data_IF_928924215144
#
_entry.id   IF_928924215144
#
_cell.length_a   1.000
_cell.length_b   1.000
_cell.length_c   1.000
_cell.angle_alpha   90.00
_cell.angle_beta   90.00
_cell.angle_gamma   90.00
#
_symmetry.space_group_name_H-M   'P 1'
#
loop_
_entity.id
_entity.type
_entity.pdbx_description
1 polymer ?
#
# COMPACT_ATOMS: atom_id res chain seq x y z
N UNK A 1 9.39 -14.85 -2.63
CA UNK A 1 9.42 -13.74 -2.24
C UNK A 1 10.83 -13.48 -1.24
N UNK A 2 11.61 -13.32 -1.55
CA UNK A 2 12.82 -12.31 -0.79
C UNK A 2 13.08 -11.55 0.01
N UNK A 3 12.27 -11.24 1.29
CA UNK A 3 12.57 -10.41 1.86
C UNK A 3 13.74 -10.56 3.11
N UNK A 4 14.41 -9.05 3.24
CA UNK A 4 15.18 -9.19 4.25
C UNK A 4 14.98 -10.17 5.41
N UNK A 5 15.61 -10.67 6.36
CA UNK A 5 15.59 -11.49 7.62
C UNK A 5 14.86 -10.72 8.49
N UNK A 6 15.67 -9.27 8.71
CA UNK A 6 15.31 -8.55 9.67
C UNK A 6 13.99 -7.72 9.29
N UNK A 7 13.07 -7.36 8.28
CA UNK A 7 12.17 -7.04 7.48
C UNK A 7 11.05 -8.46 8.16
N UNK A 8 11.33 -9.52 7.55
CA UNK A 8 10.39 -10.45 8.04
C UNK A 8 10.36 -10.63 9.85
N UNK A 9 11.05 -10.71 10.18
CA UNK A 9 10.63 -10.49 11.54
C UNK A 9 9.85 -9.39 12.25
N UNK A 10 10.21 -8.33 11.87
CA UNK A 10 9.03 -7.09 12.43
C UNK A 10 8.08 -7.37 11.98
N UNK A 11 7.62 -8.00 10.99
CA UNK A 11 6.21 -8.71 10.43
C UNK A 11 5.49 -9.64 11.63
N UNK A 12 6.79 -10.27 11.57
CA UNK A 12 6.18 -11.58 12.10
C UNK A 12 5.85 -10.77 13.74
N UNK A 13 6.40 -10.10 14.06
CA UNK A 13 6.56 -9.64 15.45
C UNK A 13 4.85 -9.13 15.24
N UNK A 14 5.04 -7.42 14.55
CA UNK A 14 4.46 -6.72 14.78
C UNK A 14 2.61 -8.15 14.36
N UNK A 15 2.78 -8.95 13.67
CA UNK A 15 1.41 -9.12 13.14
C UNK A 15 0.82 -10.57 14.74
N UNK A 16 1.99 -10.98 15.54
CA UNK A 16 1.92 -11.69 16.73
C UNK A 16 1.25 -10.85 17.92
N UNK A 17 1.69 -9.38 17.66
CA UNK A 17 1.07 -9.05 18.84
C UNK A 17 -0.37 -8.03 18.30
N UNK A 18 -0.04 -7.53 16.82
CA UNK A 18 -2.14 -7.56 16.26
C UNK A 18 -2.96 -8.81 16.85
N UNK A 19 -2.56 -9.99 16.35
CA UNK A 19 -3.20 -10.84 16.94
C UNK A 19 -3.91 -11.13 18.27
N UNK A 20 -2.72 -11.29 19.40
CA UNK A 20 -3.06 -11.01 20.66
C UNK A 20 -4.06 -9.79 21.04
N UNK A 21 -3.81 -8.78 20.43
CA UNK A 21 -5.18 -7.47 20.74
C UNK A 21 -6.14 -8.13 20.07
N UNK A 22 -6.18 -8.70 18.66
CA UNK A 22 -7.64 -9.05 18.49
C UNK A 22 -8.11 -10.25 19.06
N UNK A 23 -7.41 -10.94 19.55
CA UNK A 23 -8.15 -12.19 20.42
C UNK A 23 -8.67 -11.90 21.81
N UNK A 24 -7.92 -10.02 21.84
CA UNK A 24 -8.69 -9.88 23.27
C UNK A 24 -10.17 -9.12 23.11
N UNK A 25 -10.58 -9.35 21.32
CA UNK A 25 -11.84 -8.72 21.25
C UNK A 25 -11.73 -6.86 20.97
N UNK A 26 -10.24 -6.60 20.80
CA UNK A 26 -9.78 -4.99 20.15
C UNK A 26 -10.39 -5.33 18.82
N UNK A 27 -11.08 -3.64 18.75
CA UNK A 27 -11.33 -3.17 17.43
C UNK A 27 -10.12 -2.38 16.43
N UNK A 28 -9.71 -2.97 15.55
CA UNK A 28 -8.65 -2.03 14.54
C UNK A 28 -9.22 -0.84 14.79
N UNK A 29 -8.32 -0.10 14.50
CA UNK A 29 -8.33 1.38 13.97
C UNK A 29 -7.14 1.58 12.77
N UNK A 30 -8.00 1.58 11.44
CA UNK A 30 -6.80 2.14 10.74
C UNK A 30 -6.73 3.49 9.97
N UNK A 31 -5.49 3.77 9.52
CA UNK A 31 -5.23 5.63 8.81
C UNK A 31 -4.71 5.04 7.56
N UNK A 32 -5.54 5.65 6.56
CA UNK A 32 -4.47 5.41 5.51
C UNK A 32 -4.38 6.75 4.39
N UNK A 33 -4.36 6.77 3.45
CA UNK A 33 -4.06 8.11 2.91
C UNK A 33 -5.36 7.97 1.51
N UNK A 34 -5.35 9.14 0.91
CA UNK A 34 -6.49 9.33 0.30
C UNK A 34 -5.78 9.15 -1.47
N UNK A 35 -5.55 8.21 -1.85
CA UNK A 35 -4.79 7.45 -3.36
C UNK A 35 -5.46 6.44 -3.90
N UNK A 36 -4.88 5.96 -4.50
CA UNK A 36 -4.92 4.86 -5.30
C UNK A 36 -3.68 3.50 -4.31
N UNK A 37 -2.89 4.33 -3.87
CA UNK A 37 -1.67 3.45 -2.81
C UNK A 37 -2.36 2.77 -1.82
N UNK A 38 -3.23 4.04 -1.09
CA UNK A 38 -3.86 4.28 0.77
C UNK A 38 -5.09 3.61 0.36
N UNK A 39 -5.77 4.00 -0.52
CA UNK A 39 -6.98 3.37 -0.49
C UNK A 39 -6.55 1.60 -0.95
N UNK A 40 -5.89 1.05 -2.07
CA UNK A 40 -5.53 -0.18 -1.89
C UNK A 40 -4.93 -0.58 -0.47
N UNK A 41 -4.15 -0.13 -0.06
CA UNK A 41 -3.24 -0.83 1.38
C UNK A 41 -4.33 -0.81 2.35
N UNK A 42 -5.78 0.44 2.67
CA UNK A 42 -6.87 0.18 3.60
C UNK A 42 -7.50 -1.04 3.36
N UNK A 43 -7.88 -1.16 1.91
CA UNK A 43 -8.63 -2.60 1.38
C UNK A 43 -8.22 -3.72 1.81
N UNK A 44 -6.58 -4.09 1.70
CA UNK A 44 -5.80 -5.04 2.04
C UNK A 44 -6.20 -5.14 3.40
N UNK A 45 -5.75 -4.38 4.39
CA UNK A 45 -5.86 -4.19 6.16
C UNK A 45 -7.29 -4.82 6.16
N UNK A 46 -8.46 -3.98 5.99
CA UNK A 46 -10.07 -4.24 5.85
C UNK A 46 -10.28 -5.90 5.69
N UNK A 47 -9.64 -5.91 4.43
CA UNK A 47 -10.38 -8.10 4.49
C UNK A 47 -9.34 -9.13 5.13
N UNK A 48 -8.10 -8.42 5.60
CA UNK A 48 -7.32 -9.21 6.41
C UNK A 48 -7.81 -9.35 7.69
N UNK A 49 -8.11 -8.16 8.26
CA UNK A 49 -8.61 -8.03 9.83
C UNK A 49 -10.21 -8.94 9.63
N UNK A 50 -10.87 -8.16 8.97
CA UNK A 50 -12.41 -9.52 8.56
C UNK A 50 -12.54 -10.58 8.51
N UNK A 51 -11.23 -11.11 7.79
CA UNK A 51 -10.83 -12.53 8.12
C UNK A 51 -10.83 -13.16 9.62
N UNK A 52 -10.02 -12.20 9.95
CA UNK A 52 -9.96 -12.73 11.39
C UNK A 52 -11.30 -12.66 12.37
N UNK A 53 -12.43 -12.42 11.97
CA UNK A 53 -13.49 -12.13 12.43
C UNK A 53 -13.63 -11.11 13.63
N UNK A 54 -12.51 -9.70 13.05
CA UNK A 54 -12.71 -8.88 14.05
C UNK A 54 -12.98 -7.49 13.50
N UNK A 55 -13.30 -6.53 14.13
CA UNK A 55 -14.15 -5.35 13.78
C UNK A 55 -13.29 -4.24 13.24
N UNK A 56 -13.26 -3.74 12.28
CA UNK A 56 -12.10 -2.35 12.19
C UNK A 56 -12.62 -0.96 11.42
N UNK A 57 -12.03 -0.30 11.95
CA UNK A 57 -12.68 1.11 12.11
C UNK A 57 -11.45 2.07 10.95
N UNK A 58 -11.63 2.29 9.52
CA UNK A 58 -10.92 2.92 8.99
C UNK A 58 -11.28 4.13 8.22
N UNK A 59 -10.22 5.22 8.52
CA UNK A 59 -10.27 6.52 8.03
C UNK A 59 -9.27 7.12 6.85
N UNK A 60 -9.63 7.02 6.06
CA UNK A 60 -8.63 7.83 4.66
C UNK A 60 -8.83 9.18 4.78
N UNK A 61 -7.60 9.52 4.85
CA UNK A 61 -7.23 11.39 4.71
C UNK A 61 -6.20 11.79 3.93
N UNK A 62 -6.57 13.02 3.14
CA UNK A 62 -5.68 13.23 2.39
C UNK A 62 -3.74 13.90 3.32
N UNK A 63 -4.38 14.11 4.11
CA UNK A 63 -2.96 14.08 4.85
C UNK A 63 -2.95 13.84 6.33
N UNK A 64 -1.84 12.84 6.50
CA UNK A 64 -2.14 12.28 8.38
C UNK A 64 -1.13 13.59 9.02
N UNK A 65 -2.41 14.55 9.22
CA UNK A 65 -1.85 16.01 10.15
C UNK A 65 -1.97 15.09 11.68
N UNK A 66 -1.73 16.62 12.77
CA UNK A 66 -1.68 16.17 14.33
C UNK A 66 -3.55 15.89 14.25
N UNK A 67 -3.77 16.43 13.88
CA UNK A 67 -5.42 16.34 14.27
C UNK A 67 -5.89 15.11 14.19
N UNK A 68 -5.98 14.30 12.74
CA UNK A 68 -6.04 13.09 12.55
C UNK A 68 -5.37 12.06 13.28
N UNK A 69 -4.49 12.47 13.96
CA UNK A 69 -3.56 11.43 14.95
C UNK A 69 -4.53 11.93 15.86
N UNK A 70 -4.71 12.94 16.55
CA UNK A 70 -5.57 13.02 17.69
C UNK A 70 -6.53 12.72 17.94
N UNK A 71 -7.71 12.56 16.83
CA UNK A 71 -8.84 11.76 16.25
C UNK A 71 -8.92 10.62 16.21
N UNK A 72 -7.56 9.66 15.90
CA UNK A 72 -7.52 8.38 16.23
C UNK A 72 -6.98 8.01 17.89
N UNK A 73 -6.68 8.91 18.78
CA UNK A 73 -6.34 8.84 20.07
C UNK A 73 -7.41 8.90 20.75
N UNK A 74 -7.98 9.81 20.59
CA UNK A 74 -9.39 9.92 21.09
C UNK A 74 -10.78 8.73 21.33
N UNK A 75 -9.98 7.54 20.53
CA UNK A 75 -11.14 5.90 20.94
C UNK A 75 -10.43 5.19 21.44
N UNK A 76 -11.47 4.01 21.85
CA UNK A 76 -11.02 3.33 22.71
C UNK A 76 -10.22 2.18 22.45
N UNK A 77 -9.59 1.94 21.19
CA UNK A 77 -9.29 0.60 20.19
C UNK A 77 -7.23 0.51 21.08
N UNK A 78 -7.16 -0.55 21.49
CA UNK A 78 -5.88 -0.72 21.60
C UNK A 78 -4.64 -0.62 20.77
N UNK A 79 -5.13 -1.12 19.08
CA UNK A 79 -4.30 -1.02 18.38
C UNK A 79 -4.92 -0.06 17.05
N UNK A 80 -3.69 0.32 16.54
CA UNK A 80 -4.05 1.59 15.25
C UNK A 80 -2.63 0.96 14.27
N UNK A 81 -3.21 1.11 13.12
CA UNK A 81 -2.67 0.57 12.00
C UNK A 81 -2.24 1.82 10.88
N UNK A 82 -1.21 2.72 10.35
CA UNK A 82 -1.27 3.64 9.78
C UNK A 82 -0.87 3.20 8.65
N UNK A 83 -1.29 3.42 7.65
CA UNK A 83 -0.44 2.53 6.80
C UNK A 83 -0.46 3.84 4.94
N UNK A 84 0.19 4.02 4.21
CA UNK A 84 0.45 4.61 3.04
C UNK A 84 0.91 6.07 4.15
N UNK A 85 1.29 6.11 5.12
CA UNK A 85 1.82 7.58 5.72
C UNK A 85 2.26 7.24 7.53
N UNK A 86 2.75 7.77 8.06
CA UNK A 86 2.88 8.46 9.62
C UNK A 86 4.58 8.07 9.15
N UNK A 87 5.36 7.56 8.80
CA UNK A 87 7.05 7.55 8.86
C UNK A 87 7.80 8.83 9.09
N UNK A 88 7.05 10.20 8.46
CA UNK A 88 7.12 11.37 8.75
C UNK A 88 6.68 12.19 9.75
N UNK A 89 5.67 11.26 10.84
CA UNK A 89 4.79 11.97 11.70
C UNK A 89 5.40 11.34 13.28
N UNK A 90 6.11 10.29 13.08
CA UNK A 90 6.73 9.51 14.33
C UNK A 90 6.77 10.32 15.40
N UNK A 91 7.42 11.44 15.55
CA UNK A 91 7.15 12.80 16.84
C UNK A 91 5.87 12.78 17.47
N UNK A 92 4.78 13.13 16.50
CA UNK A 92 3.36 13.17 16.66
C UNK A 92 2.32 12.07 17.16
N UNK A 93 2.85 10.95 16.49
CA UNK A 93 2.27 9.66 16.51
C UNK A 93 2.99 9.26 18.43
N UNK A 94 4.22 9.37 18.70
CA UNK A 94 5.09 9.28 20.06
C UNK A 94 3.91 10.09 20.67
N UNK A 95 3.15 11.54 21.07
CA UNK A 95 2.98 12.63 21.75
C UNK A 95 1.97 11.89 21.84
N UNK A 96 0.82 11.34 20.94
CA UNK A 96 -0.79 10.95 20.81
C UNK A 96 -1.03 9.80 21.13
N UNK A 97 -0.63 8.86 20.72
CA UNK A 97 -0.74 7.27 20.35
C UNK A 97 -0.13 6.49 21.43
N UNK A 98 1.20 6.45 21.19
CA UNK A 98 2.26 5.45 21.89
C UNK A 98 1.80 5.25 23.76
N UNK A 99 1.41 6.04 24.28
CA UNK A 99 1.09 6.06 25.54
C UNK A 99 0.18 4.90 25.91
N UNK A 100 -1.38 4.56 25.00
CA UNK A 100 -2.29 4.39 25.28
C UNK A 100 -2.51 3.55 24.08
N UNK A 101 -1.46 3.41 23.23
CA UNK A 101 -1.88 2.34 21.80
C UNK A 101 -0.96 1.78 21.28
N UNK A 102 -0.82 0.42 20.73
CA UNK A 102 -0.21 -0.22 20.03
C UNK A 102 -0.03 0.66 18.53
N UNK A 103 0.98 0.95 17.90
CA UNK A 103 0.86 1.68 16.71
C UNK A 103 1.82 0.64 15.68
N UNK A 104 1.23 0.25 14.90
CA UNK A 104 1.58 -0.59 13.36
C UNK A 104 2.00 0.81 12.24
N UNK A 105 2.95 1.39 11.73
CA UNK A 105 3.14 1.99 10.61
C UNK A 105 3.69 1.30 9.55
N UNK A 106 3.31 0.78 8.71
CA UNK A 106 3.17 0.26 7.15
C UNK A 106 3.50 1.40 6.28
N UNK A 107 4.73 1.99 5.80
CA UNK A 107 4.71 2.87 4.97
C UNK A 107 6.05 2.51 4.07
N UNK A 108 6.49 3.29 3.15
CA UNK A 108 7.07 3.37 2.37
C UNK A 108 8.22 4.37 1.97
N UNK A 109 7.36 5.73 2.82
CA UNK A 109 8.19 6.98 2.56
C UNK A 109 9.01 7.54 3.24
N UNK A 110 10.19 7.74 2.75
CA UNK A 110 11.29 8.16 3.66
C UNK A 110 10.97 8.48 5.20
N UNK A 111 11.60 7.79 6.32
CA UNK A 111 11.59 7.67 7.62
C UNK A 111 11.81 8.65 8.12
N UNK A 112 11.54 9.39 9.46
CA UNK A 112 12.51 9.60 10.64
C UNK A 112 12.83 8.43 11.32
N UNK A 113 13.84 8.59 12.50
CA UNK A 113 14.36 7.42 13.10
C UNK A 113 13.26 7.52 14.59
N UNK A 114 12.52 7.00 14.56
CA UNK A 114 12.22 6.30 16.41
C UNK A 114 12.10 5.08 17.10
N UNK A 115 12.33 4.86 17.93
CA UNK A 115 12.56 3.68 18.66
C UNK A 115 11.49 3.77 20.46
N UNK A 116 10.48 2.87 19.70
CA UNK A 116 9.36 2.87 21.31
C UNK A 116 8.66 1.35 20.94
N UNK A 117 8.84 0.89 22.72
CA UNK A 117 8.10 -0.49 22.59
C UNK A 117 6.54 -0.61 22.14
N UNK A 118 6.06 0.12 22.54
CA UNK A 118 4.74 -0.09 21.97
C UNK A 118 4.56 0.21 20.12
N UNK A 119 5.61 0.78 19.28
CA UNK A 119 5.66 0.96 18.44
C UNK A 119 6.24 -0.04 17.12
N UNK A 120 5.60 -0.84 16.42
CA UNK A 120 6.40 -1.35 14.98
C UNK A 120 6.45 -0.06 13.77
N UNK A 121 6.96 0.07 13.53
CA UNK A 121 7.56 1.19 12.18
C UNK A 121 8.45 0.10 11.29
N UNK A 122 7.39 -0.37 9.90
CA UNK A 122 7.98 -1.48 9.06
C UNK A 122 7.90 -0.70 8.10
N UNK A 123 9.31 -0.23 7.38
CA UNK A 123 9.79 0.68 6.62
C UNK A 123 10.83 0.04 5.60
N UNK A 124 10.82 -0.10 4.00
CA UNK A 124 11.25 -0.79 3.41
C UNK A 124 12.95 -0.12 3.39
N UNK A 125 13.05 1.42 3.69
CA UNK A 125 14.16 2.14 3.59
C UNK A 125 15.18 1.97 4.60
N UNK A 126 14.58 1.04 6.03
CA UNK A 126 16.10 0.50 7.31
C UNK A 126 16.18 -0.42 6.40
N UNK A 127 15.92 -1.19 5.22
CA UNK A 127 16.55 -2.38 5.34
C UNK A 127 17.14 -2.06 3.54
N UNK A 128 17.17 -1.05 3.30
CA UNK A 128 17.97 -0.89 1.87
C UNK A 128 17.45 -0.74 0.62
N UNK A 129 15.71 -1.07 1.15
CA UNK A 129 14.87 -0.94 -0.38
C UNK A 129 14.18 0.46 -0.76
N UNK A 130 14.25 0.52 -1.90
CA UNK A 130 13.58 1.96 -2.27
C UNK A 130 12.27 2.23 -2.32
N UNK A 131 11.79 2.62 -1.48
CA UNK A 131 10.53 3.03 -1.30
C UNK A 131 9.26 3.54 -2.52
N UNK A 132 10.39 4.33 -3.44
CA UNK A 132 9.71 4.91 -4.76
C UNK A 132 9.57 3.69 -5.94
N UNK A 133 10.31 2.86 -5.58
CA UNK A 133 10.04 1.72 -6.90
C UNK A 133 10.44 0.48 -6.40
N UNK A 134 10.55 -0.15 -5.52
CA UNK A 134 10.71 -1.63 -4.98
C UNK A 134 9.52 -1.88 -4.04
N UNK A 135 8.46 -1.07 -3.16
CA UNK A 135 7.49 -1.13 -2.72
C UNK A 135 7.01 -0.20 -2.17
N UNK A 136 5.44 -0.38 -2.42
CA UNK A 136 3.99 0.87 -2.29
C UNK A 136 3.88 0.45 -0.47
N UNK A 137 3.08 1.73 0.10
CA UNK A 137 2.23 1.65 0.57
C UNK A 137 0.91 0.29 0.77
N UNK A 138 0.68 0.13 -0.29
CA UNK A 138 -0.40 -1.45 -0.42
C UNK A 138 0.38 -2.57 -0.45
N UNK A 139 1.21 -2.26 -0.67
CA UNK A 139 2.57 -3.42 -1.13
C UNK A 139 3.33 -3.75 0.27
N UNK A 140 3.55 -2.80 1.43
CA UNK A 140 4.05 -3.01 2.67
C UNK A 140 2.97 -3.61 3.53
N UNK A 141 1.18 -3.22 2.95
CA UNK A 141 0.26 -3.35 3.95
C UNK A 141 -0.09 -5.16 3.49
N UNK A 142 -0.06 -5.44 2.31
CA UNK A 142 0.09 -6.69 1.88
C UNK A 142 1.14 -7.92 3.21
N UNK A 143 2.02 -7.72 2.44
CA UNK A 143 3.31 -8.46 3.22
C UNK A 143 2.84 -8.61 4.89
N UNK A 144 2.54 -7.28 5.45
CA UNK A 144 1.57 -7.99 6.94
C UNK A 144 0.92 -8.55 6.91
N UNK A 145 -0.26 -8.49 5.83
CA UNK A 145 -1.17 -9.24 5.77
C UNK A 145 -1.37 -10.70 5.67
N UNK A 146 -0.46 -10.90 5.04
CA UNK A 146 0.28 -12.34 4.87
C UNK A 146 1.42 -12.96 5.96
N UNK A 147 1.91 -11.73 6.26
CA UNK A 147 2.40 -12.30 7.73
C UNK A 147 0.93 -12.86 9.26
N UNK A 148 -0.16 -12.34 9.11
CA UNK A 148 -1.30 -12.33 9.96
C UNK A 148 -1.73 -13.74 9.35
N UNK A 149 -1.76 -13.45 8.08
CA UNK A 149 -2.23 -15.29 7.27
C UNK A 149 -1.93 -15.55 6.06
N UNK A 150 -1.17 -16.66 5.72
CA UNK A 150 -1.01 -16.94 4.42
C UNK A 150 -2.01 -16.89 2.98
N UNK A 151 -3.30 -16.64 4.08
CA UNK A 151 -3.94 -17.27 2.84
C UNK A 151 -4.63 -15.75 1.69
N UNK A 152 -3.85 -14.56 2.52
CA UNK A 152 -4.38 -13.28 1.98
C UNK A 152 -3.49 -13.14 0.83
N UNK A 153 -2.84 -13.94 0.26
CA UNK A 153 -2.20 -13.93 -1.13
C UNK A 153 -3.12 -13.71 -2.33
N UNK A 154 -4.33 -14.48 -2.29
CA UNK A 154 -5.56 -13.85 -3.15
C UNK A 154 -5.71 -12.01 -2.85
N UNK A 155 -5.19 -11.34 -2.10
CA UNK A 155 -5.09 -9.60 -1.96
C UNK A 155 -4.03 -9.25 -2.70
N UNK A 156 -2.82 -9.98 -3.18
CA UNK A 156 -1.87 -9.05 -4.16
C UNK A 156 -2.39 -8.70 -5.08
N UNK A 157 -3.95 -8.44 -5.93
CA UNK A 157 -4.15 -7.46 -6.63
C UNK A 157 -4.35 -6.26 -6.55
N UNK A 158 -4.62 -6.32 -5.05
CA UNK A 158 -5.01 -4.57 -4.60
C UNK A 158 -3.37 -4.24 -4.26
N UNK A 159 -2.55 -5.25 -4.05
CA UNK A 159 -1.39 -4.50 -3.72
C UNK A 159 -0.49 -4.36 -4.68
N UNK A 160 -0.72 -4.99 -6.10
CA UNK A 160 -0.52 -4.32 -7.70
C UNK A 160 -1.07 -2.98 -8.28
N UNK A 161 -2.53 -2.75 -7.81
CA UNK A 161 -3.07 -1.74 -8.07
C UNK A 161 -2.28 -0.31 -7.43
N UNK A 162 -2.06 -0.41 -6.28
CA UNK A 162 -1.57 0.20 -5.22
C UNK A 162 -0.06 0.86 -5.87
N UNK A 163 0.53 -0.18 -5.90
CA UNK A 163 2.10 -0.15 -7.09
C UNK A 163 1.76 0.63 -8.23
N UNK A 164 0.82 0.61 -8.64
CA UNK A 164 0.79 0.90 -9.83
C UNK A 164 -0.11 2.58 -9.88
N UNK A 165 -0.91 2.60 -9.41
CA UNK A 165 -1.39 3.86 -8.48
C UNK A 165 -0.23 4.93 -8.06
N UNK A 166 0.83 4.59 -7.75
CA UNK A 166 1.88 5.26 -7.43
C UNK A 166 3.03 5.08 -8.34
N UNK A 167 2.91 4.72 -9.57
CA UNK A 167 3.91 4.76 -10.53
C UNK A 167 4.96 3.98 -10.30
N UNK A 168 4.84 2.88 -9.74
CA UNK A 168 6.24 2.17 -9.39
C UNK A 168 6.59 1.46 -10.27
N UNK A 169 6.27 1.63 -11.65
CA UNK A 169 6.15 0.45 -12.77
C UNK A 169 6.87 1.57 -14.03
N UNK A 170 7.19 2.96 -13.31
CA UNK A 170 7.64 3.66 -14.64
C UNK A 170 8.60 3.56 -15.76
N UNK A 171 9.88 2.52 -15.63
CA UNK A 171 10.69 1.44 -16.35
C UNK A 171 10.26 0.49 -17.25
N UNK A 172 8.63 0.98 -16.93
CA UNK A 172 7.42 -0.07 -17.92
C UNK A 172 7.47 -1.47 -17.50
N UNK A 173 7.94 -1.96 -16.18
CA UNK A 173 7.79 -3.08 -15.25
C UNK A 173 7.64 -2.22 -13.83
N UNK A 174 7.19 -4.12 -13.13
CA UNK A 174 7.78 -3.82 -11.94
C UNK A 174 8.72 -4.80 -11.38
N UNK A 175 9.42 -4.12 -10.54
CA UNK A 175 10.71 -4.83 -10.11
C UNK A 175 10.77 -5.57 -8.28
N UNK A 176 11.79 -6.11 -8.02
CA UNK A 176 12.44 -6.45 -6.84
C UNK A 176 11.08 -6.90 -5.90
N UNK A 177 10.40 -6.31 -5.17
CA UNK A 177 9.26 -6.49 -3.87
C UNK A 177 7.97 -6.41 -4.85
N UNK A 178 7.84 -5.60 -5.55
CA UNK A 178 6.88 -5.88 -6.15
C UNK A 178 6.74 -6.22 -7.27
N UNK A 179 7.89 -6.90 -7.72
CA UNK A 179 7.95 -7.90 -8.85
C UNK A 179 7.34 -9.79 -7.84
N UNK A 180 7.42 -9.67 -6.79
CA UNK A 180 8.05 -11.13 -5.65
C UNK A 180 6.22 -10.76 -5.57
N UNK A 181 5.55 -9.51 -5.20
CA UNK A 181 3.95 -9.70 -4.76
C UNK A 181 3.37 -9.67 -6.22
N UNK A 182 4.07 -9.40 -7.35
CA UNK A 182 3.11 -10.13 -8.65
C UNK A 182 3.13 -11.84 -8.90
N UNK A 183 4.54 -11.85 -8.76
CA UNK A 183 4.56 -13.18 -9.21
C UNK A 183 3.90 -14.06 -8.23
N UNK A 184 3.87 -13.94 -6.78
CA UNK A 184 2.80 -14.19 -5.62
C UNK A 184 1.42 -14.34 -6.27
N UNK A 185 0.47 -13.20 -6.81
CA UNK A 185 -0.90 -13.45 -7.71
C UNK A 185 -0.59 -14.45 -8.92
N UNK A 186 0.34 -14.25 -9.40
CA UNK A 186 0.24 -15.19 -10.54
C UNK A 186 0.05 -16.40 -9.95
N UNK A 187 1.28 -17.01 -9.32
CA UNK A 187 0.90 -18.43 -8.50
C UNK A 187 -0.24 -18.82 -8.55
N UNK A 188 -1.14 -18.29 -7.43
CA UNK A 188 -2.19 -18.05 -7.20
C UNK A 188 -3.13 -18.17 -7.94
N UNK A 189 -3.16 -17.54 -9.16
CA UNK A 189 -4.35 -17.64 -10.33
C UNK A 189 -5.16 -16.16 -10.66
N UNK A 190 -4.91 -15.48 -9.72
CA UNK A 190 -5.60 -14.27 -9.49
C UNK A 190 -5.12 -12.92 -10.46
N UNK A 191 -3.95 -12.90 -10.93
CA UNK A 191 -3.35 -11.93 -11.69
C UNK A 191 -2.09 -12.66 -12.74
N UNK A 192 -2.13 -11.80 -13.90
CA UNK A 192 -1.77 -12.31 -15.15
C UNK A 192 -0.71 -11.11 -15.55
N UNK A 193 0.49 -11.15 -15.86
CA UNK A 193 1.15 -10.31 -16.28
C UNK A 193 1.29 -10.26 -18.25
N UNK A 194 1.75 -9.54 -18.85
CA UNK A 194 1.56 -9.76 -20.13
C UNK A 194 2.49 -8.32 -20.51
N UNK A 195 3.48 -8.05 -21.72
CA UNK A 195 3.62 -7.22 -22.65
C UNK A 195 2.50 -7.03 -23.70
N UNK A 196 2.43 -6.07 -23.15
CA UNK A 196 1.46 -4.97 -24.03
C UNK A 196 1.46 -3.33 -24.03
N UNK A 197 0.55 -2.16 -24.71
CA UNK A 197 0.68 -0.77 -24.50
C UNK A 197 -0.12 -0.68 -23.32
N UNK A 198 0.92 0.71 -22.33
CA UNK A 198 0.87 1.40 -21.07
C UNK A 198 -0.23 2.04 -21.41
N UNK A 199 -1.82 1.91 -22.06
CA UNK A 199 -2.23 2.99 -22.27
C UNK A 199 -3.39 3.42 -21.02
N UNK A 200 -3.07 4.59 -20.88
CA UNK A 200 -4.59 5.01 -19.77
C UNK A 200 -5.75 4.89 -20.44
N UNK A 201 -6.79 4.25 -19.97
CA UNK A 201 -8.05 4.20 -20.14
C UNK A 201 -8.23 2.56 -21.51
N UNK A 202 -7.27 2.23 -21.71
CA UNK A 202 -7.54 0.72 -22.13
C UNK A 202 -8.72 -0.11 -22.33
N UNK A 203 -9.03 -0.36 -21.30
CA UNK A 203 -10.33 -1.16 -21.05
C UNK A 203 -11.65 -0.53 -21.19
N UNK A 204 -11.91 1.23 -21.40
CA UNK A 204 -12.90 1.60 -20.95
C UNK A 204 -13.00 2.95 -21.99
N UNK A 205 -12.19 2.60 -23.42
CA UNK A 205 -12.23 4.10 -23.94
C UNK A 205 -11.62 3.15 -25.27
N UNK A 206 -12.11 3.98 -26.47
CA UNK A 206 -11.73 3.86 -27.74
C UNK A 206 -9.96 3.67 -27.89
N UNK A 207 -9.83 3.29 -28.79
CA UNK A 207 -7.93 3.45 -28.99
C UNK A 207 -7.60 4.85 -29.09
N UNK A 208 -8.13 5.73 -29.88
CA UNK A 208 -7.35 6.90 -30.17
C UNK A 208 -7.95 7.94 -28.84
N UNK A 209 -8.79 7.46 -27.98
CA UNK A 209 -8.86 8.58 -27.04
C UNK A 209 -8.05 8.09 -26.19
N UNK A 210 -7.72 6.64 -26.07
CA UNK A 210 -6.73 5.83 -25.28
C UNK A 210 -5.50 6.40 -25.36
N UNK A 211 -4.61 6.27 -26.56
CA UNK A 211 -3.61 7.28 -26.67
C UNK A 211 -3.59 8.52 -26.40
N UNK A 212 -4.70 9.51 -26.72
CA UNK A 212 -4.82 10.98 -26.62
C UNK A 212 -4.33 10.88 -24.30
N UNK A 213 -4.91 10.78 -24.05
CA UNK A 213 -5.00 10.49 -22.85
C UNK A 213 -3.85 10.41 -21.86
N UNK A 214 -2.55 9.26 -22.61
CA UNK A 214 -2.30 8.55 -22.03
C UNK A 214 -0.89 9.79 -22.54
N UNK A 215 -0.28 10.37 -20.91
CA UNK A 215 0.78 11.00 -20.92
C UNK A 215 1.99 10.88 -20.36
N UNK A 216 2.00 9.17 -19.88
CA UNK A 216 2.74 8.34 -19.90
C UNK A 216 2.81 7.08 -19.83
N UNK A 217 3.95 6.67 -20.85
CA UNK A 217 5.15 7.37 -21.41
C UNK A 217 4.36 8.30 -22.54
N UNK A 218 5.33 9.57 -22.14
CA UNK A 218 4.40 10.55 -23.32
C UNK A 218 4.49 10.12 -24.90
N UNK A 219 3.67 10.42 -26.06
CA UNK A 219 3.75 9.77 -27.11
C UNK A 219 3.59 11.17 -28.11
N UNK A 220 5.00 11.53 -28.53
CA UNK A 220 5.26 12.47 -29.54
C UNK A 220 4.14 12.53 -30.65
N UNK A 221 3.36 13.54 -30.53
CA UNK A 221 2.33 13.99 -31.75
C UNK A 221 1.27 13.48 -31.78
N UNK A 222 1.13 12.61 -31.01
CA UNK A 222 -0.51 11.76 -30.07
C UNK A 222 -0.85 12.35 -28.70
N UNK A 223 -0.46 12.33 -28.03
CA UNK A 223 -0.91 12.85 -26.55
C UNK A 223 -1.33 14.18 -26.44
N UNK A 224 -2.41 13.85 -25.93
CA UNK A 224 -3.23 15.53 -25.83
C UNK A 224 -3.61 15.97 -27.42
N UNK A 225 -4.05 15.13 -28.34
CA UNK A 225 -4.13 15.55 -29.61
C UNK A 225 -5.27 14.38 -30.41
N UNK A 226 -6.61 14.59 -29.78
CA UNK A 226 -7.64 13.65 -30.85
C UNK A 226 -7.69 13.52 -32.27
N UNK A 227 -7.30 14.61 -32.86
CA UNK A 227 -7.17 14.68 -34.35
C UNK A 227 -6.14 13.48 -34.91
N UNK A 228 -4.96 13.73 -34.31
CA UNK A 228 -3.71 13.61 -34.65
C UNK A 228 -4.03 11.51 -34.27
N UNK A 229 -4.72 11.44 -33.06
CA UNK A 229 -4.65 10.27 -32.87
C UNK A 229 -5.61 9.04 -33.56
N UNK A 230 -6.70 10.15 -34.33
CA UNK A 230 -7.82 9.84 -35.29
C UNK A 230 -7.15 9.37 -36.34
N UNK A 231 -6.11 10.44 -36.90
CA UNK A 231 -5.71 10.29 -38.69
C UNK A 231 -4.65 8.64 -37.66
N UNK A 232 -3.77 8.78 -36.93
CA UNK A 232 -2.77 7.57 -37.13
C UNK A 232 -3.38 6.16 -37.04
N UNK A 233 -4.32 6.09 -36.46
CA UNK A 233 -5.34 4.97 -36.68
C UNK A 233 -5.78 4.47 -37.73
N UNK A 234 -6.29 5.61 -38.64
CA UNK A 234 -7.26 5.45 -39.89
C UNK A 234 -5.83 5.14 -41.20
N UNK A 235 -4.45 5.20 -41.17
CA UNK A 235 -3.61 4.98 -41.96
C UNK A 235 -3.20 3.55 -41.62
#
# INVERSE_FOLDING_TARGET
MRLPIKMLREFEEASKVFKELIEKGEVVRVITHNDADGLSAGSILHKSVSRESCAVHITSVKQLDERAIKDASANSQKIVIITDAGSGQLEEIREHLLDKHYVIVLDHHQPKELEHESLFHINPHHHGIDGAREISGAGMAYLFSKAVNPSNTDLSPLAIVGALGDIQDAGGELVRLNRDVLEDGINAGVLKAEKDLRLFGRQTRPLYKAIEYTTEPFIPGLSGSESACAQFLND
#
